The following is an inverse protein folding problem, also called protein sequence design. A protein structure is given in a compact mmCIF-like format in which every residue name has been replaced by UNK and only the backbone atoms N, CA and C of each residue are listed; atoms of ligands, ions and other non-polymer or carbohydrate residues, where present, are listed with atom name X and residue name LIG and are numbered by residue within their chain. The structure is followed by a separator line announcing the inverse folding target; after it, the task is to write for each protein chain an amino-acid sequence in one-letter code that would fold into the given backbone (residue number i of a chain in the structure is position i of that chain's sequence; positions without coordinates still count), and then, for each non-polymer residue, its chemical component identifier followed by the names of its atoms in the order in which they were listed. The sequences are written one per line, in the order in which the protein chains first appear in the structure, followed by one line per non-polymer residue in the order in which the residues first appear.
data_IF_941729746782
#
_entry.id   IF_941729746782
#
_cell.length_a   1.000
_cell.length_b   1.000
_cell.length_c   1.000
_cell.angle_alpha   90.00
_cell.angle_beta   90.00
_cell.angle_gamma   90.00
#
_symmetry.space_group_name_H-M   'P 1'
#
loop_
_entity.id
_entity.type
_entity.pdbx_description
1 polymer ?
#
# COMPACT_ATOMS: atom_id res chain seq x y z
N UNK A 1 -34.13 64.03 -24.17
CA UNK A 1 -34.60 63.47 -22.70
C UNK A 1 -34.28 61.71 -23.41
N UNK A 2 -32.85 61.23 -23.72
CA UNK A 2 -32.86 59.47 -24.07
C UNK A 2 -32.02 59.11 -22.83
N UNK A 3 -32.25 58.65 -21.91
CA UNK A 3 -31.76 57.25 -21.06
C UNK A 3 -31.30 56.18 -21.63
N UNK A 4 -30.15 56.50 -21.28
CA UNK A 4 -29.33 55.01 -21.79
C UNK A 4 -29.54 53.99 -20.63
N UNK A 5 -29.95 52.57 -21.28
CA UNK A 5 -29.68 51.63 -20.02
C UNK A 5 -27.73 50.99 -20.16
N UNK A 6 -27.94 51.16 -19.25
CA UNK A 6 -26.39 50.43 -18.91
C UNK A 6 -26.77 49.08 -18.67
N UNK A 7 -27.11 47.75 -19.74
CA UNK A 7 -26.94 46.37 -18.94
C UNK A 7 -25.31 45.99 -18.49
N UNK A 8 -25.58 45.96 -17.45
CA UNK A 8 -24.49 44.77 -16.39
C UNK A 8 -24.38 43.59 -17.23
N UNK A 9 -23.96 43.35 -17.90
CA UNK A 9 -23.33 41.62 -18.56
C UNK A 9 -22.52 40.81 -16.74
N UNK A 10 -23.72 39.89 -16.31
CA UNK A 10 -23.01 38.96 -15.69
C UNK A 10 -22.06 38.21 -16.33
N UNK A 11 -20.80 37.86 -15.87
CA UNK A 11 -19.80 36.77 -16.54
C UNK A 11 -19.94 36.08 -14.86
N UNK A 12 -21.05 34.86 -15.69
CA UNK A 12 -20.70 33.85 -14.96
C UNK A 12 -19.54 32.96 -14.60
N UNK A 13 -18.55 33.36 -13.98
CA UNK A 13 -17.39 32.26 -14.12
C UNK A 13 -18.14 30.70 -13.69
N UNK A 14 -18.00 30.08 -14.61
CA UNK A 14 -17.81 28.82 -14.54
C UNK A 14 -16.99 28.25 -13.65
N UNK A 15 -16.70 28.13 -12.25
CA UNK A 15 -15.54 27.05 -11.90
C UNK A 15 -16.04 25.55 -12.24
N UNK A 16 -14.90 25.64 -13.07
CA UNK A 16 -14.76 23.79 -13.53
C UNK A 16 -14.80 22.56 -12.06
N UNK A 17 -15.56 22.44 -11.98
CA UNK A 17 -14.76 21.15 -10.75
C UNK A 17 -13.79 20.21 -11.26
N UNK A 18 -12.52 20.47 -11.26
CA UNK A 18 -11.54 19.94 -11.62
C UNK A 18 -12.05 18.34 -10.78
N UNK A 19 -11.79 17.25 -11.68
CA UNK A 19 -12.10 16.13 -10.43
C UNK A 19 -10.68 16.05 -9.82
N UNK A 20 -11.36 15.94 -8.62
CA UNK A 20 -10.55 15.66 -7.39
C UNK A 20 -10.07 14.07 -7.37
N UNK A 21 -9.35 14.03 -8.24
CA UNK A 21 -8.68 12.62 -8.13
C UNK A 21 -8.76 12.03 -6.60
N UNK A 22 -9.73 11.50 -5.89
CA UNK A 22 -10.30 10.96 -4.91
C UNK A 22 -9.03 9.78 -4.39
N UNK A 23 -7.93 10.24 -3.60
CA UNK A 23 -7.53 8.85 -2.89
C UNK A 23 -8.17 7.63 -3.59
N UNK A 24 -7.05 7.18 -3.71
CA UNK A 24 -7.18 5.47 -3.76
C UNK A 24 -8.01 5.01 -2.33
N UNK A 25 -9.63 4.85 -2.77
CA UNK A 25 -9.98 4.39 -1.69
C UNK A 25 -9.94 3.11 -1.14
N UNK A 26 -9.14 2.87 -0.25
CA UNK A 26 -9.08 1.35 -0.08
C UNK A 26 -9.61 0.51 0.12
N UNK A 27 -10.96 1.04 -0.22
CA UNK A 27 -11.93 -0.30 -1.00
C UNK A 27 -11.84 -0.81 -2.34
N UNK A 28 -11.12 -0.74 -2.71
CA UNK A 28 -10.58 -1.81 -3.76
C UNK A 28 -9.56 -2.82 -3.15
N UNK A 29 -9.29 -2.97 -2.01
CA UNK A 29 -8.70 -4.14 -1.56
C UNK A 29 -9.29 -4.74 -0.53
N UNK A 30 -9.30 -6.05 -0.57
CA UNK A 30 -10.23 -7.08 0.02
C UNK A 30 -9.16 -7.00 1.58
N UNK A 31 -10.15 -6.36 2.64
CA UNK A 31 -9.47 -5.86 3.98
C UNK A 31 -9.97 -7.31 5.09
N UNK A 32 -10.66 -8.02 4.13
CA UNK A 32 -10.80 -9.67 5.19
C UNK A 32 -10.26 -10.48 4.68
N UNK A 33 -9.74 -10.66 3.67
CA UNK A 33 -8.53 -11.45 3.25
C UNK A 33 -7.30 -11.06 3.20
N UNK A 34 -6.03 -12.22 3.56
CA UNK A 34 -4.86 -12.14 3.50
C UNK A 34 -4.19 -12.88 2.45
N UNK A 35 -3.51 -12.50 1.38
CA UNK A 35 -2.43 -13.14 0.73
C UNK A 35 -1.05 -13.76 0.96
N UNK A 36 -0.22 -14.51 1.45
CA UNK A 36 1.15 -14.69 1.14
C UNK A 36 1.90 -15.08 0.07
N UNK A 37 2.23 -13.86 -0.40
CA UNK A 37 3.56 -14.25 -1.90
C UNK A 37 4.46 -14.41 -1.23
N UNK A 38 5.35 -15.34 -1.93
CA UNK A 38 6.41 -15.88 -1.67
C UNK A 38 7.39 -15.22 -3.42
N UNK A 39 8.59 -14.56 -3.28
CA UNK A 39 8.69 -14.27 -5.08
C UNK A 39 10.24 -12.99 -4.60
N UNK A 40 10.86 -12.63 -5.67
CA UNK A 40 11.74 -11.99 -6.12
C UNK A 40 11.06 -10.08 -6.16
N UNK A 41 12.19 -9.77 -5.55
CA UNK A 41 12.01 -8.20 -5.53
C UNK A 41 12.42 -7.47 -6.80
N UNK A 42 11.40 -7.16 -8.12
CA UNK A 42 11.97 -6.54 -9.23
C UNK A 42 12.27 -5.06 -9.39
N UNK A 43 11.88 -4.07 -8.31
CA UNK A 43 11.39 -3.01 -7.86
C UNK A 43 10.89 -2.59 -6.78
N UNK A 44 11.90 -1.99 -5.87
CA UNK A 44 11.36 -1.01 -4.85
C UNK A 44 10.98 0.63 -5.19
N UNK A 45 10.03 1.20 -5.12
CA UNK A 45 9.84 2.70 -5.73
C UNK A 45 9.79 3.43 -4.22
N UNK A 46 10.39 4.22 -3.54
CA UNK A 46 10.13 5.14 -2.53
C UNK A 46 9.80 6.61 -3.14
N UNK A 47 8.59 6.65 -3.17
CA UNK A 47 8.13 7.96 -3.99
C UNK A 47 6.34 8.26 -3.27
N UNK A 48 6.37 8.98 -3.48
CA UNK A 48 4.99 10.19 -2.68
C UNK A 48 4.18 10.14 -4.02
N UNK A 49 2.88 9.84 -3.29
CA UNK A 49 2.25 9.35 -2.20
C UNK A 49 2.67 8.13 -1.68
N UNK A 50 2.21 7.43 -2.28
CA UNK A 50 2.50 5.69 -2.07
C UNK A 50 3.65 5.22 -2.81
N UNK A 51 4.56 4.68 -1.35
CA UNK A 51 5.51 3.46 -2.20
C UNK A 51 5.22 2.13 -2.43
N UNK A 52 5.88 1.72 -3.85
CA UNK A 52 5.57 0.63 -4.12
C UNK A 52 6.44 -0.96 -4.08
N UNK A 53 5.96 -1.94 -4.10
CA UNK A 53 6.77 -3.08 -4.35
C UNK A 53 6.33 -3.92 -5.77
N UNK A 54 7.27 -4.18 -6.71
CA UNK A 54 7.01 -5.13 -7.90
C UNK A 54 7.71 -6.54 -7.17
N UNK A 55 6.64 -7.22 -7.02
CA UNK A 55 7.61 -8.42 -6.51
C UNK A 55 7.00 -9.38 -7.99
N UNK A 56 8.23 -10.35 -8.11
CA UNK A 56 8.08 -11.26 -9.29
C UNK A 56 7.54 -12.70 -8.82
N UNK A 57 6.66 -13.23 -8.90
CA UNK A 57 5.87 -14.47 -8.10
C UNK A 57 5.28 -15.21 -9.13
N UNK A 58 6.56 -17.23 -8.74
CA UNK A 58 6.13 -17.88 -9.90
C UNK A 58 4.95 -18.60 -9.06
N UNK A 59 3.74 -18.49 -10.70
CA UNK A 59 2.50 -19.52 -10.56
C UNK A 59 3.05 -20.88 -10.61
N UNK A 60 2.30 -22.07 -10.54
CA UNK A 60 1.90 -23.24 -10.58
C UNK A 60 2.39 -23.69 -11.90
N UNK A 61 2.19 -22.99 -13.44
CA UNK A 61 2.67 -23.60 -14.08
C UNK A 61 3.85 -22.88 -14.55
N UNK A 62 4.96 -22.08 -13.45
CA UNK A 62 6.22 -22.13 -13.32
C UNK A 62 6.49 -20.61 -14.16
N UNK A 63 5.45 -20.18 -14.47
CA UNK A 63 5.70 -18.84 -14.85
C UNK A 63 5.66 -17.58 -14.36
N UNK A 64 6.51 -16.72 -14.63
CA UNK A 64 6.58 -15.52 -13.42
C UNK A 64 5.38 -14.22 -13.93
N UNK A 65 4.67 -13.88 -12.54
CA UNK A 65 3.91 -12.88 -12.46
C UNK A 65 4.00 -11.87 -11.59
N UNK A 66 3.81 -10.41 -12.61
CA UNK A 66 4.25 -9.04 -11.61
C UNK A 66 2.86 -8.77 -10.28
N UNK A 67 3.18 -8.82 -9.45
CA UNK A 67 2.33 -8.50 -8.53
C UNK A 67 2.43 -6.83 -8.34
N UNK A 68 2.29 -5.68 -8.27
CA UNK A 68 2.47 -4.36 -7.58
C UNK A 68 1.42 -4.51 -6.35
N UNK A 69 2.09 -3.76 -5.39
CA UNK A 69 1.98 -4.12 -3.97
C UNK A 69 1.84 -2.66 -3.28
N UNK A 70 0.97 -2.14 -3.50
CA UNK A 70 0.97 -0.63 -2.45
C UNK A 70 1.28 -0.60 -1.16
N UNK A 71 2.35 0.33 -1.11
CA UNK A 71 2.69 1.04 0.49
C UNK A 71 2.26 2.16 0.98
N UNK A 72 2.61 2.18 2.21
CA UNK A 72 2.50 3.71 2.35
C UNK A 72 3.04 4.96 2.02
N UNK A 73 3.18 6.14 2.57
CA UNK A 73 3.90 6.89 1.90
C UNK A 73 5.60 6.53 2.77
N UNK A 74 6.81 7.17 1.92
CA UNK A 74 7.84 7.45 2.24
C UNK A 74 8.17 7.41 3.84
N UNK A 75 7.31 8.36 4.44
CA UNK A 75 7.14 9.14 5.85
C UNK A 75 7.02 8.58 6.58
N UNK A 76 5.79 7.69 6.48
CA UNK A 76 4.91 6.45 7.41
C UNK A 76 5.91 5.24 7.45
N UNK A 77 6.82 4.90 6.21
CA UNK A 77 7.15 4.03 6.10
C UNK A 77 8.57 3.65 7.60
N UNK A 78 8.68 5.24 7.06
CA UNK A 78 10.45 5.35 7.50
C UNK A 78 9.91 5.31 9.05
N UNK A 79 8.89 5.38 9.71
CA UNK A 79 8.48 5.35 11.22
C UNK A 79 8.16 3.97 11.50
N UNK A 80 8.28 2.92 10.24
CA UNK A 80 8.17 1.65 10.33
C UNK A 80 9.32 1.08 10.31
N UNK A 81 10.71 1.51 10.41
CA UNK A 81 11.93 0.85 10.12
C UNK A 81 12.12 1.00 8.51
N UNK A 82 11.38 0.93 7.41
CA UNK A 82 11.61 1.12 6.34
C UNK A 82 12.81 2.19 5.60
N UNK A 83 13.71 1.88 4.86
CA UNK A 83 14.48 2.69 4.39
C UNK A 83 14.06 2.64 2.26
N UNK A 84 15.26 3.91 1.94
CA UNK A 84 15.18 3.37 0.44
C UNK A 84 15.78 2.28 -0.40
N UNK A 85 16.58 1.69 -0.01
CA UNK A 85 17.55 0.59 0.41
C UNK A 85 17.12 -0.50 1.07
N UNK A 86 15.81 -0.34 1.92
CA UNK A 86 14.94 -1.89 2.78
C UNK A 86 15.11 -3.25 1.30
N UNK A 87 14.75 -2.75 0.12
CA UNK A 87 14.54 -4.05 -0.26
C UNK A 87 15.23 -3.24 -1.84
N UNK A 88 15.84 -4.51 -2.28
CA UNK A 88 16.61 -4.17 -3.65
C UNK A 88 16.50 -5.41 -4.80
N UNK A 89 16.36 -5.10 -5.95
CA UNK A 89 16.45 -5.86 -6.95
C UNK A 89 17.14 -7.28 -7.23
N UNK A 90 16.32 -8.38 -7.42
CA UNK A 90 16.88 -9.96 -6.69
C UNK A 90 16.84 -10.65 -5.39
N UNK A 91 16.32 -9.34 -4.58
CA UNK A 91 16.01 -10.00 -3.01
C UNK A 91 14.96 -10.89 -3.05
N UNK A 92 15.06 -12.44 -2.38
CA UNK A 92 13.66 -12.79 -2.01
C UNK A 92 12.66 -12.65 -0.70
N UNK A 93 11.66 -12.15 -0.91
CA UNK A 93 10.78 -12.21 0.10
C UNK A 93 9.74 -13.07 0.06
N UNK A 94 9.35 -12.78 1.02
CA UNK A 94 7.73 -13.03 1.90
C UNK A 94 6.99 -12.23 2.09
N UNK A 95 5.69 -11.12 1.10
CA UNK A 95 4.96 -10.38 1.48
C UNK A 95 3.52 -11.15 2.25
N UNK A 96 2.88 -10.37 3.30
CA UNK A 96 1.72 -10.59 3.47
C UNK A 96 0.88 -9.52 3.00
N UNK A 97 -0.26 -9.43 2.29
CA UNK A 97 -0.92 -8.59 1.77
C UNK A 97 -2.41 -8.98 1.83
N UNK A 98 -3.12 -7.61 1.71
CA UNK A 98 -4.92 -7.59 1.58
C UNK A 98 -4.79 -7.38 -0.15
N UNK A 99 -4.87 -8.47 -0.90
CA UNK A 99 -5.30 -8.74 -2.13
C UNK A 99 -6.19 -7.57 -2.91
N UNK A 100 -6.23 -7.69 -4.24
CA UNK A 100 -6.94 -6.90 -5.22
C UNK A 100 -8.55 -7.81 -5.22
N UNK A 101 -9.60 -6.83 -4.87
CA UNK A 101 -11.07 -7.46 -4.88
C UNK A 101 -11.06 -8.64 -5.81
N UNK A 102 -11.15 -7.77 -7.25
CA UNK A 102 -10.91 -8.34 -8.66
C UNK A 102 -10.35 -9.29 -8.77
N UNK A 103 -9.51 -9.74 -8.29
CA UNK A 103 -8.51 -10.80 -8.22
C UNK A 103 -7.59 -10.84 -9.30
N UNK A 104 -7.30 -9.93 -9.90
CA UNK A 104 -6.10 -9.46 -10.50
C UNK A 104 -4.65 -9.22 -9.88
N UNK A 105 -3.71 -9.46 -10.08
CA UNK A 105 -2.53 -9.65 -9.19
C UNK A 105 -2.28 -8.16 -8.38
N UNK A 106 -1.72 -7.92 -7.59
CA UNK A 106 -1.88 -6.87 -6.81
C UNK A 106 -2.27 -6.74 -5.08
N UNK A 107 -2.15 -5.94 -4.67
CA UNK A 107 -2.45 -5.85 -3.01
C UNK A 107 -1.83 -4.75 -2.14
N UNK A 108 -2.62 -4.69 -1.35
CA UNK A 108 -2.06 -3.81 -0.11
C UNK A 108 -1.13 -4.22 1.06
N UNK A 109 0.27 -3.80 0.88
CA UNK A 109 0.71 -4.27 1.50
C UNK A 109 0.86 -4.04 3.42
N UNK A 110 1.09 -5.50 4.23
CA UNK A 110 0.70 -5.95 5.68
C UNK A 110 2.01 -5.63 6.01
N UNK A 111 2.59 -7.12 5.62
CA UNK A 111 3.96 -6.70 6.13
C UNK A 111 5.00 -7.91 5.47
N UNK A 112 6.52 -7.92 5.34
CA UNK A 112 7.50 -8.43 4.56
C UNK A 112 8.57 -8.76 5.77
N UNK A 113 8.49 -10.23 5.16
CA UNK A 113 9.34 -11.03 6.07
C UNK A 113 10.83 -11.17 5.04
N UNK A 114 12.10 -10.81 5.81
CA UNK A 114 12.94 -10.88 4.66
C UNK A 114 14.03 -11.79 4.72
N UNK A 115 14.89 -12.43 3.91
CA UNK A 115 15.64 -14.12 3.98
C UNK A 115 16.58 -14.09 5.35
N UNK A 116 16.88 -13.16 6.16
CA UNK A 116 17.53 -13.20 7.68
C UNK A 116 16.30 -13.87 8.60
N UNK A 117 14.59 -13.48 7.96
CA UNK A 117 13.80 -13.74 8.68
C UNK A 117 13.23 -12.36 9.60
N UNK A 118 13.44 -11.62 9.70
CA UNK A 118 13.38 -10.18 10.22
C UNK A 118 12.04 -9.87 9.42
N UNK A 119 11.05 -9.30 9.87
CA UNK A 119 9.46 -8.70 9.87
C UNK A 119 9.94 -7.65 9.97
N UNK A 120 9.31 -6.75 8.61
CA UNK A 120 8.46 -5.21 8.91
C UNK A 120 7.12 -5.43 8.36
N UNK A 121 6.41 -4.65 9.32
CA UNK A 121 4.68 -4.24 9.30
C UNK A 121 4.05 -5.02 10.39
N UNK A 122 3.12 -5.05 9.65
CA UNK A 122 2.43 -5.43 10.92
C UNK A 122 2.11 -7.15 11.85
N UNK A 123 3.12 -7.68 11.12
CA UNK A 123 3.47 -9.18 11.51
C UNK A 123 4.41 -8.83 12.75
N UNK A 124 5.13 -7.94 12.70
CA UNK A 124 5.74 -7.36 14.04
C UNK A 124 5.21 -7.26 15.26
N UNK A 125 3.59 -6.53 15.21
CA UNK A 125 2.45 -6.60 16.48
C UNK A 125 2.33 -7.50 16.87
N UNK A 126 1.97 -8.76 16.17
CA UNK A 126 1.45 -9.97 16.66
C UNK A 126 2.22 -10.70 16.96
N UNK A 127 4.12 -10.43 16.89
CA UNK A 127 5.01 -11.07 17.89
C UNK A 127 5.50 -9.94 19.26
N UNK A 128 4.93 -9.02 19.14
CA UNK A 128 5.32 -8.34 20.79
C UNK A 128 4.23 -8.70 21.45
N UNK A 129 2.96 -9.48 21.05
CA UNK A 129 1.65 -9.43 21.98
C UNK A 129 1.56 -10.29 22.55
N UNK A 130 2.86 -11.79 22.31
CA UNK A 130 3.04 -12.79 22.93
C UNK A 130 3.61 -13.49 23.91
N UNK A 131 4.07 -12.28 24.92
CA UNK A 131 4.42 -12.60 26.01
C UNK A 131 3.97 -12.66 27.16
N UNK A 132 3.36 -14.02 27.10
CA UNK A 132 2.72 -14.98 28.57
C UNK A 132 2.08 -13.87 29.42
N UNK A 133 0.79 -14.08 29.63
CA UNK A 133 0.28 -13.64 30.91
C UNK A 133 0.20 -15.20 31.51
N UNK A 134 1.18 -16.11 31.88
CA UNK A 134 1.14 -17.03 32.83
C UNK A 134 1.43 -16.22 34.12
N UNK A 135 0.23 -16.11 34.99
CA UNK A 135 0.50 -15.76 36.47
C UNK A 135 -0.61 -16.88 37.15
N UNK A 136 0.33 -17.94 37.03
CA UNK A 136 -0.10 -18.91 37.92
C UNK A 136 -0.61 -18.48 39.45
N UNK A 137 -1.78 -18.65 40.13
CA UNK A 137 -2.17 -18.27 41.17
C UNK A 137 -1.29 -19.44 41.85
N UNK A 138 -1.09 -18.89 43.05
CA UNK A 138 0.00 -20.13 44.21
C UNK A 138 -0.50 -19.44 45.66
N UNK A 139 -1.42 -19.99 46.42
CA UNK A 139 -2.29 -20.01 47.10
C UNK A 139 -1.97 -18.82 47.92
#
# INVERSE_FOLDING_TARGET
MRLRALGLASVAVAMGAAPAFAHHSFAMFDGAAKVTLEGTVKAFQWIYPHSWILLMVRKSDGELEQWPIEMGSPGGLAREGWQPKTLTPGMNVKAVIHPLKDGTPGGQYLSVTFPDGRTLGLGNLNDAGGGEANREGGQ
#
